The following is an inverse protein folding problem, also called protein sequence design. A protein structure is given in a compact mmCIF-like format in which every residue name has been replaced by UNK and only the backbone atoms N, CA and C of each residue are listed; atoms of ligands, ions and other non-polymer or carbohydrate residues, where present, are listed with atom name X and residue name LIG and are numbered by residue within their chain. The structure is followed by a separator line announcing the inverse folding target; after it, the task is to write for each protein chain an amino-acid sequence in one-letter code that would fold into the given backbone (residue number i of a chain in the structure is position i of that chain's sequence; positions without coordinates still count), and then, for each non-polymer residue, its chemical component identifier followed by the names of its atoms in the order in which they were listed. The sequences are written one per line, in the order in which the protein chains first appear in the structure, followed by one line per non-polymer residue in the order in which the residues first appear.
data_IF_343995413508
#
_entry.id   IF_343995413508
#
_cell.length_a   1.000
_cell.length_b   1.000
_cell.length_c   1.000
_cell.angle_alpha   90.00
_cell.angle_beta   90.00
_cell.angle_gamma   90.00
#
_symmetry.space_group_name_H-M   'P 1'
#
loop_
_entity.id
_entity.type
_entity.pdbx_description
1 polymer ?
#
# COMPACT_ATOMS: atom_id res chain seq x y z
N UNK A 1 29.13 -0.56 15.27
CA UNK A 1 28.38 0.35 14.45
C UNK A 1 27.10 -0.01 14.41
N UNK A 2 26.07 0.31 14.09
CA UNK A 2 24.52 0.14 14.54
C UNK A 2 24.20 -1.15 13.11
N UNK A 3 23.44 -1.88 12.80
CA UNK A 3 23.35 -2.60 11.85
C UNK A 3 22.33 -1.69 10.85
N UNK A 4 22.49 -1.71 9.54
CA UNK A 4 21.61 -1.50 8.61
C UNK A 4 20.25 -1.75 8.73
N UNK A 5 19.33 -0.80 8.63
CA UNK A 5 17.68 -1.63 9.06
C UNK A 5 17.67 -2.03 7.75
N UNK A 6 16.93 -3.13 7.50
CA UNK A 6 16.27 -4.06 5.89
C UNK A 6 14.79 -3.40 6.06
N UNK A 7 14.72 -2.67 4.98
CA UNK A 7 13.64 -2.15 4.45
C UNK A 7 12.69 -2.45 3.56
N UNK A 8 11.48 -3.27 3.49
CA UNK A 8 10.82 -4.17 2.73
C UNK A 8 9.93 -3.19 1.82
N UNK A 9 10.67 -2.95 0.40
CA UNK A 9 10.30 -1.82 -0.51
C UNK A 9 8.80 -2.73 -1.11
N UNK A 10 8.02 -2.00 -0.98
CA UNK A 10 6.35 -2.20 -1.13
C UNK A 10 6.39 -3.63 -0.72
N UNK A 11 6.61 -4.49 -0.04
CA UNK A 11 6.90 -5.77 0.74
C UNK A 11 7.70 -6.54 0.38
N UNK A 12 7.63 -7.76 0.44
CA UNK A 12 8.23 -8.51 -0.47
C UNK A 12 8.20 -9.08 -2.03
N UNK A 13 8.19 -7.70 -2.36
CA UNK A 13 7.90 -7.43 -3.97
C UNK A 13 8.66 -8.27 -4.87
N UNK A 14 9.71 -8.64 -4.88
CA UNK A 14 10.77 -9.76 -5.63
C UNK A 14 9.58 -11.02 -5.74
N UNK A 15 9.05 -11.37 -4.53
CA UNK A 15 8.27 -12.63 -4.37
C UNK A 15 6.64 -12.61 -4.19
N UNK A 16 5.93 -11.91 -3.93
CA UNK A 16 4.89 -11.81 -3.57
C UNK A 16 4.17 -10.25 -4.79
N UNK A 17 3.21 -10.15 -5.17
CA UNK A 17 2.24 -8.53 -5.30
C UNK A 17 2.44 -7.43 -4.32
N UNK A 18 2.98 -6.65 -5.15
CA UNK A 18 3.39 -5.43 -4.22
C UNK A 18 1.98 -4.30 -3.04
N UNK A 19 2.59 -3.89 -2.55
CA UNK A 19 1.29 -3.41 -1.57
C UNK A 19 0.27 -4.33 -1.35
N UNK A 20 0.34 -5.47 -1.50
CA UNK A 20 -0.46 -6.24 -0.85
C UNK A 20 -0.30 -7.30 0.52
N UNK A 21 -1.23 -7.42 1.20
CA UNK A 21 -1.23 -8.03 2.81
C UNK A 21 -0.04 -9.19 2.48
N UNK A 22 -0.05 -9.99 1.84
CA UNK A 22 0.47 -11.18 0.79
C UNK A 22 2.41 -10.95 1.18
N UNK A 23 2.46 -9.98 0.01
CA UNK A 23 3.85 -9.16 0.00
C UNK A 23 4.43 -8.57 1.72
N UNK A 24 3.46 -7.97 2.24
CA UNK A 24 3.85 -7.59 3.98
C UNK A 24 4.02 -8.53 5.06
N UNK A 25 3.43 -9.87 4.80
CA UNK A 25 3.56 -10.86 5.83
C UNK A 25 4.61 -11.32 5.29
N UNK A 26 5.24 -11.89 4.06
CA UNK A 26 6.22 -12.23 3.40
C UNK A 26 7.85 -11.69 4.36
N UNK A 27 7.50 -10.03 4.01
CA UNK A 27 8.24 -9.53 4.46
C UNK A 27 8.82 -9.66 5.56
N UNK A 28 8.06 -9.64 6.47
CA UNK A 28 8.10 -10.05 7.88
C UNK A 28 9.06 -11.12 8.27
N UNK A 29 7.92 -12.27 7.73
CA UNK A 29 8.68 -13.48 7.63
C UNK A 29 9.90 -13.89 7.23
N UNK A 30 10.74 -13.27 6.19
CA UNK A 30 12.09 -12.82 5.90
C UNK A 30 12.83 -12.22 6.76
N UNK A 31 12.68 -11.52 7.81
CA UNK A 31 13.38 -10.89 8.56
C UNK A 31 13.13 -8.95 8.13
N UNK A 32 12.34 -8.69 7.42
CA UNK A 32 12.61 -7.24 7.53
C UNK A 32 12.54 -6.57 8.61
N UNK A 33 12.55 -5.24 8.75
CA UNK A 33 12.87 -4.45 10.08
C UNK A 33 11.38 -3.64 10.14
N UNK A 34 11.26 -3.58 8.69
CA UNK A 34 9.89 -2.19 8.43
C UNK A 34 9.53 -2.47 6.80
N UNK A 35 8.34 -2.42 6.86
CA UNK A 35 7.34 -2.45 5.53
C UNK A 35 7.54 -1.14 4.67
N UNK A 36 7.73 -0.85 3.69
CA UNK A 36 7.87 0.66 3.02
C UNK A 36 6.16 0.35 1.62
N UNK A 37 5.66 1.54 1.81
CA UNK A 37 4.55 1.57 0.81
C UNK A 37 4.24 2.85 0.58
N UNK A 38 3.61 2.71 -0.47
CA UNK A 38 3.92 4.05 -1.38
C UNK A 38 1.82 4.57 -1.30
N UNK A 39 1.66 5.67 -1.11
CA UNK A 39 -0.04 6.08 -0.77
C UNK A 39 -0.20 7.27 -1.95
N UNK A 40 -1.54 6.68 -2.41
CA UNK A 40 -2.23 7.92 -3.21
C UNK A 40 -3.95 8.50 -2.56
N UNK A 41 -4.29 9.45 -3.00
CA UNK A 41 -6.32 9.29 -2.43
C UNK A 41 -6.92 9.14 -3.63
N UNK A 42 -8.34 8.13 -3.23
CA UNK A 42 -9.02 7.55 -3.99
C UNK A 42 -10.05 8.82 -4.36
N UNK A 43 -10.69 8.63 -4.87
CA UNK A 43 -12.00 10.23 -5.13
C UNK A 43 -12.92 9.93 -4.21
N UNK A 44 -12.97 9.32 -2.94
CA UNK A 44 -13.64 9.84 -1.72
C UNK A 44 -12.70 10.05 -0.52
N UNK A 45 -11.71 10.37 -1.09
CA UNK A 45 -10.14 10.82 -0.33
C UNK A 45 -9.86 10.41 0.86
N UNK A 46 -9.90 8.70 1.07
CA UNK A 46 -9.29 7.87 1.40
C UNK A 46 -7.93 7.65 0.80
N UNK A 47 -6.72 7.31 1.70
CA UNK A 47 -5.46 6.82 1.55
C UNK A 47 -5.50 5.41 1.24
N UNK A 48 -5.14 5.16 -0.55
CA UNK A 48 -4.54 3.74 -1.24
C UNK A 48 -3.36 3.75 -1.26
N UNK A 49 -3.26 2.23 -0.51
CA UNK A 49 -1.64 1.76 -0.85
C UNK A 49 -1.39 1.22 -2.29
N UNK A 50 -1.16 1.91 -3.20
CA UNK A 50 -0.51 1.58 -4.30
C UNK A 50 0.42 2.56 -5.03
N UNK A 51 1.41 1.81 -6.02
CA UNK A 51 2.90 3.14 -6.43
C UNK A 51 2.21 3.43 -7.51
N UNK A 52 1.29 3.18 -8.82
CA UNK A 52 0.88 3.96 -9.97
C UNK A 52 -0.03 4.61 -9.19
N UNK A 53 0.01 5.70 -10.51
CA UNK A 53 -1.64 6.76 -10.57
C UNK A 53 -2.65 6.16 -11.28
N UNK A 54 -2.42 4.95 -12.03
CA UNK A 54 -3.03 4.02 -12.41
C UNK A 54 -3.31 2.62 -12.26
N UNK A 55 -4.22 2.16 -12.61
CA UNK A 55 -4.45 0.30 -12.15
C UNK A 55 -3.87 -0.38 -12.76
N UNK A 56 -3.44 -0.57 -14.23
CA UNK A 56 -3.36 -1.15 -15.43
C UNK A 56 -2.44 -2.25 -14.98
N UNK A 57 -1.34 -1.83 -14.42
CA UNK A 57 -0.06 -2.53 -14.10
C UNK A 57 -0.37 -3.78 -12.94
N UNK A 58 -0.52 -3.51 -11.48
CA UNK A 58 -1.07 -4.00 -10.70
C UNK A 58 -2.32 -4.74 -9.80
N UNK A 59 -3.08 -4.43 -11.24
CA UNK A 59 -4.52 -4.92 -10.76
C UNK A 59 -5.22 -5.14 -11.92
N UNK A 60 -6.26 -5.51 -12.16
CA UNK A 60 -7.77 -6.24 -13.28
C UNK A 60 -8.28 -4.75 -13.41
N UNK A 61 -8.25 -3.70 -13.06
CA UNK A 61 -8.48 -2.37 -12.98
C UNK A 61 -8.30 -1.53 -14.43
N UNK A 62 -8.72 -0.48 -14.26
CA UNK A 62 -8.42 0.26 -14.75
C UNK A 62 -8.53 1.91 -14.96
N UNK A 63 -7.54 2.82 -15.44
CA UNK A 63 -7.95 4.38 -15.21
C UNK A 63 -7.28 4.89 -13.86
N UNK A 64 -7.12 6.24 -13.50
CA UNK A 64 -6.68 6.57 -12.33
C UNK A 64 -7.20 6.26 -11.08
N UNK A 65 -6.43 6.14 -10.07
CA UNK A 65 -6.19 5.77 -8.70
C UNK A 65 -7.59 6.95 -8.19
N UNK A 66 -7.15 7.93 -8.58
CA UNK A 66 -7.80 9.31 -7.68
C UNK A 66 -9.54 9.36 -8.36
N UNK A 67 -9.93 8.81 -9.15
CA UNK A 67 -10.93 8.59 -9.87
C UNK A 67 -12.09 7.25 -9.66
N UNK A 68 -11.60 6.31 -8.57
CA UNK A 68 -11.83 5.86 -8.17
C UNK A 68 -12.76 5.85 -6.62
N UNK A 69 -13.46 5.69 -6.12
CA UNK A 69 -13.85 5.24 -4.60
C UNK A 69 -13.25 3.89 -4.06
N UNK A 70 -12.97 3.60 -2.38
CA UNK A 70 -12.63 2.71 -2.19
C UNK A 70 -13.72 1.81 -2.11
N UNK A 71 -14.35 1.39 -2.58
CA UNK A 71 -15.11 0.41 -2.52
C UNK A 71 -15.59 -0.25 -3.95
N UNK A 72 -15.28 0.87 -5.16
CA UNK A 72 -14.48 0.48 -6.37
C UNK A 72 -13.10 -0.59 -6.22
N UNK A 73 -11.95 -0.17 -6.19
CA UNK A 73 -10.88 -0.10 -5.95
C UNK A 73 -10.44 -1.38 -5.11
N UNK A 74 -11.72 -1.57 -3.62
CA UNK A 74 -11.68 -3.11 -3.07
C UNK A 74 -12.52 -4.48 -3.65
N UNK A 75 -13.27 -4.12 -4.76
CA UNK A 75 -13.67 -5.40 -5.64
C UNK A 75 -12.56 -5.73 -7.06
N UNK A 76 -11.73 -4.71 -6.93
CA UNK A 76 -10.52 -5.45 -7.78
C UNK A 76 -9.48 -6.49 -7.18
N UNK A 77 -8.81 -6.89 -8.13
CA UNK A 77 -8.07 -8.00 -7.85
C UNK A 77 -7.00 -7.55 -8.02
N UNK A 78 -5.68 -7.43 -7.19
CA UNK A 78 -4.51 -6.64 -6.78
C UNK A 78 -3.54 -7.92 -7.35
N UNK A 79 -3.48 -8.91 -6.42
CA UNK A 79 -2.17 -9.65 -6.74
C UNK A 79 -2.44 -10.74 -8.04
N UNK A 80 -3.44 -11.16 -8.60
CA UNK A 80 -3.62 -11.97 -9.83
C UNK A 80 -2.79 -12.02 -10.59
N UNK A 81 -1.84 -10.42 -11.08
CA UNK A 81 -0.37 -10.03 -11.79
C UNK A 81 0.12 -10.57 -11.77
N UNK A 82 0.45 -11.41 -10.44
CA UNK A 82 1.85 -11.88 -10.15
C UNK A 82 2.03 -13.28 -10.27
N UNK A 83 0.47 -13.69 -10.18
CA UNK A 83 0.18 -15.64 -10.45
C UNK A 83 -0.95 -15.89 -9.35
N UNK A 84 -1.27 -16.96 -10.32
CA UNK A 84 -2.42 -18.25 -9.62
C UNK A 84 -2.73 -17.57 -8.06
N UNK A 85 -1.40 -18.13 -7.19
CA UNK A 85 -1.84 -18.14 -5.95
C UNK A 85 -1.80 -17.03 -5.00
N UNK A 86 -1.97 -15.64 -5.87
CA UNK A 86 -2.12 -14.49 -5.61
C UNK A 86 -3.29 -13.98 -5.47
N UNK A 87 -4.31 -14.49 -6.51
CA UNK A 87 -5.59 -13.96 -6.70
C UNK A 87 -6.84 -13.85 -5.78
N UNK A 88 -7.18 -12.42 -6.08
CA UNK A 88 -7.79 -12.07 -4.74
C UNK A 88 -7.31 -11.36 -3.63
N UNK A 89 -6.09 -11.29 -3.75
CA UNK A 89 -5.38 -10.00 -2.86
C UNK A 89 -6.15 -8.57 -3.28
N UNK A 90 -6.01 -8.06 -2.34
CA UNK A 90 -7.09 -6.29 -2.81
C UNK A 90 -6.32 -5.72 -2.23
N UNK A 91 -6.35 -4.07 -3.03
CA UNK A 91 -6.09 -2.96 -3.07
C UNK A 91 -6.44 -2.72 -1.55
N UNK A 92 -5.46 -2.43 -0.95
CA UNK A 92 -5.66 -1.82 0.69
C UNK A 92 -5.73 -0.32 0.46
N UNK A 93 -6.29 0.25 1.90
CA UNK A 93 -6.48 1.47 2.18
C UNK A 93 -4.89 1.18 3.12
N UNK A 94 -4.81 2.39 3.46
CA UNK A 94 -3.57 2.90 4.12
C UNK A 94 -4.22 2.50 6.02
N UNK A 95 -5.04 2.47 6.09
CA UNK A 95 -5.61 2.53 7.80
C UNK A 95 -5.71 1.00 7.85
N UNK A 96 -6.49 -0.06 7.01
CA UNK A 96 -6.39 -1.21 6.54
C UNK A 96 -5.00 -2.28 7.06
N UNK A 97 -4.05 -1.50 6.47
CA UNK A 97 -2.13 -2.36 6.71
C UNK A 97 -2.05 -2.03 8.23
N UNK A 98 -2.16 -0.14 8.46
CA UNK A 98 -1.55 0.32 9.98
C UNK A 98 -2.36 -0.42 11.13
N UNK A 99 -3.63 -0.64 10.96
CA UNK A 99 -4.87 -1.72 11.98
C UNK A 99 -4.21 -3.31 11.62
N UNK A 100 -3.22 -3.73 10.84
CA UNK A 100 -3.08 -5.18 11.28
C UNK A 100 -1.60 -5.27 11.21
N UNK A 101 -0.63 -4.17 11.00
CA UNK A 101 0.91 -4.15 11.43
C UNK A 101 1.69 -3.26 12.12
N UNK A 102 0.88 -2.48 13.15
CA UNK A 102 1.21 -1.28 13.94
C UNK A 102 2.05 -1.77 15.17
N UNK A 103 1.57 -3.18 15.66
CA UNK A 103 2.05 -3.53 16.71
C UNK A 103 3.53 -4.64 16.20
N UNK A 104 3.68 -4.43 14.65
CA UNK A 104 4.62 -5.98 14.67
C UNK A 104 5.84 -5.43 13.61
N UNK A 105 5.51 -4.08 12.85
CA UNK A 105 6.66 -3.54 12.14
C UNK A 105 6.98 -1.72 11.99
N UNK A 106 7.77 -1.56 11.46
CA UNK A 106 7.87 -0.19 11.21
C UNK A 106 7.18 0.16 9.64
N UNK A 107 7.03 1.32 9.70
CA UNK A 107 6.41 1.78 8.34
C UNK A 107 6.83 2.59 7.76
N UNK A 108 7.41 2.80 6.66
CA UNK A 108 7.80 3.84 5.80
C UNK A 108 6.82 4.30 4.50
N UNK A 109 6.49 5.55 4.87
CA UNK A 109 5.14 6.08 3.90
C UNK A 109 5.59 7.27 3.19
N UNK A 110 5.43 6.73 1.58
CA UNK A 110 6.17 7.28 0.38
C UNK A 110 4.58 8.08 0.00
N UNK A 111 4.18 9.38 -0.42
CA UNK A 111 3.15 10.31 -0.19
C UNK A 111 3.16 10.10 -1.29
N UNK A 112 2.79 10.15 -3.39
CA UNK A 112 2.52 9.98 -4.19
C UNK A 112 2.22 11.25 -4.58
N UNK A 113 2.84 11.98 -5.69
CA UNK A 113 1.99 13.52 -6.21
C UNK A 113 2.07 14.63 -4.79
N UNK A 114 1.89 14.10 -3.70
CA UNK A 114 1.84 15.13 -3.05
C UNK A 114 0.96 16.33 -2.72
N UNK A 115 0.71 17.54 -2.00
CA UNK A 115 -0.27 18.01 -2.18
C UNK A 115 -0.72 19.26 -3.68
N UNK A 116 0.36 19.03 -4.16
CA UNK A 116 -0.22 19.10 -6.02
C UNK A 116 -0.60 18.13 -6.15
N UNK A 117 -0.66 17.45 -5.94
CA UNK A 117 -2.39 16.16 -6.71
C UNK A 117 -2.91 16.06 -5.84
N UNK A 118 -2.89 15.47 -4.76
CA UNK A 118 -3.72 15.10 -3.73
C UNK A 118 -3.57 16.64 -2.63
N UNK A 119 -4.58 17.59 -2.74
CA UNK A 119 -4.98 18.47 -1.23
C UNK A 119 -4.96 17.54 -0.21
N UNK A 120 -4.27 18.11 0.75
CA UNK A 120 -4.52 17.60 2.13
C UNK A 120 -4.38 15.76 2.54
N UNK A 121 -3.33 15.49 1.45
CA UNK A 121 -2.74 14.18 1.86
C UNK A 121 -2.01 14.11 2.99
N UNK A 122 -1.02 14.75 2.88
CA UNK A 122 -0.28 14.93 4.26
C UNK A 122 -0.90 15.06 5.46
N UNK A 123 -1.53 16.16 5.84
CA UNK A 123 -2.75 15.71 6.47
C UNK A 123 -3.48 15.03 7.21
N UNK A 124 -4.46 14.31 6.35
CA UNK A 124 -4.93 13.03 6.19
C UNK A 124 -3.86 11.61 6.70
N UNK A 125 -2.77 11.61 6.58
CA UNK A 125 -1.72 10.33 6.84
C UNK A 125 -1.68 10.98 7.93
N UNK A 126 -1.07 12.03 8.37
CA UNK A 126 -0.68 12.42 9.47
C UNK A 126 -1.88 11.88 10.65
N UNK A 127 -3.19 12.75 10.71
CA UNK A 127 -4.04 12.51 11.92
C UNK A 127 -4.44 10.94 11.64
N UNK A 128 -3.83 10.19 10.55
CA UNK A 128 -4.19 8.24 10.36
C UNK A 128 -3.23 7.87 11.53
N UNK A 129 -1.78 8.40 11.54
CA UNK A 129 -0.58 7.40 11.86
C UNK A 129 -0.59 8.10 13.66
N UNK A 130 -1.40 9.22 13.47
CA UNK A 130 -1.71 9.80 15.18
C UNK A 130 -2.22 8.75 15.80
N UNK A 131 -3.33 8.22 14.96
CA UNK A 131 -4.26 7.02 15.88
C UNK A 131 -3.32 5.61 16.07
N UNK A 132 -2.45 5.32 14.84
CA UNK A 132 -2.12 4.44 14.95
C UNK A 132 -0.60 3.75 15.46
#
# INVERSE_FOLDING_TARGET
MPQPLVIAHRGASADAPEHTIAAFELALDQGADGIEMDVHLSKDEHPIVIHDFTLERTSDGAGPVRERTVRELKRLDGGGWRGRPFRGQRIQTLQEVLERFRDRTRFWIDLKGGSDLYPGIEERVVSMIEIY
#
